data_IF_410507552872
#
_entry.id   IF_410507552872
#
_cell.length_a   1.000
_cell.length_b   1.000
_cell.length_c   1.000
_cell.angle_alpha   90.00
_cell.angle_beta   90.00
_cell.angle_gamma   90.00
#
_symmetry.space_group_name_H-M   'P 1'
#
loop_
_entity.id
_entity.type
_entity.pdbx_description
1 polymer ?
#
# COMPACT_ATOMS: atom_id res chain seq x y z
N UNK A 1 11.23 -7.99 -0.02
CA UNK A 1 11.61 -6.43 -0.11
C UNK A 1 10.26 -5.84 -0.38
N UNK A 2 10.41 -4.49 -0.59
CA UNK A 2 9.52 -3.06 -0.88
C UNK A 2 9.12 -3.10 -2.62
N UNK A 3 8.51 -3.64 -3.48
CA UNK A 3 8.38 -3.66 -5.02
C UNK A 3 7.55 -3.22 -5.63
N UNK A 4 7.49 -2.29 -6.56
CA UNK A 4 7.06 -2.24 -7.45
C UNK A 4 6.30 -3.07 -8.49
N UNK A 5 5.00 -3.70 -8.61
CA UNK A 5 4.69 -4.67 -9.30
C UNK A 5 3.46 -3.95 -10.29
N UNK A 6 4.26 -4.71 -11.72
CA UNK A 6 3.31 -4.09 -12.84
C UNK A 6 1.80 -5.03 -12.95
N UNK A 7 0.79 -4.67 -13.03
CA UNK A 7 -0.37 -5.14 -12.75
C UNK A 7 -0.76 -5.77 -14.58
N UNK A 8 -0.86 -6.93 -15.18
CA UNK A 8 -1.22 -7.59 -16.51
C UNK A 8 -2.64 -6.55 -16.77
N UNK A 9 -2.64 -5.96 -17.73
CA UNK A 9 -3.75 -4.91 -18.62
C UNK A 9 -3.80 -5.49 -19.54
N UNK A 10 -5.23 -5.33 -20.22
CA UNK A 10 -5.88 -5.83 -21.22
C UNK A 10 -6.17 -3.85 -22.21
N UNK A 11 -5.66 -3.93 -22.57
CA UNK A 11 -6.08 -2.27 -23.71
C UNK A 11 -6.91 -2.54 -24.58
N UNK A 12 -8.19 -2.30 -24.91
CA UNK A 12 -9.13 -2.27 -26.22
C UNK A 12 -10.04 -1.17 -26.23
N UNK A 13 -10.35 -0.78 -27.45
CA UNK A 13 -11.47 0.36 -27.69
C UNK A 13 -12.13 0.58 -26.99
N UNK A 14 -12.66 -0.34 -25.84
CA UNK A 14 -13.58 -0.35 -24.31
C UNK A 14 -13.59 0.17 -23.24
N UNK A 15 -11.65 0.21 -23.35
CA UNK A 15 -11.59 0.77 -22.05
C UNK A 15 -9.46 -0.61 -21.34
N UNK A 16 -9.45 -0.15 -20.40
CA UNK A 16 -8.26 -1.27 -19.81
C UNK A 16 -9.03 -2.11 -18.82
N UNK A 17 -8.42 -3.21 -18.47
CA UNK A 17 -8.97 -4.28 -17.99
C UNK A 17 -7.44 -4.57 -17.01
N UNK A 18 -7.40 -4.45 -15.65
CA UNK A 18 -6.48 -5.14 -14.62
C UNK A 18 -7.10 -6.06 -14.13
N UNK A 19 -6.23 -7.34 -14.11
CA UNK A 19 -6.25 -8.49 -13.53
C UNK A 19 -5.01 -8.89 -12.56
N UNK A 20 -5.58 -8.87 -11.09
CA UNK A 20 -4.50 -9.64 -9.94
C UNK A 20 -5.44 -11.24 -9.55
N UNK A 21 -4.84 -12.03 -9.53
CA UNK A 21 -4.48 -13.53 -9.61
C UNK A 21 -3.59 -14.11 -9.21
N UNK A 22 -3.43 -15.64 -8.68
CA UNK A 22 -2.54 -16.30 -8.88
C UNK A 22 -1.45 -16.11 -7.82
N UNK A 23 -0.28 -15.84 -8.67
CA UNK A 23 1.04 -15.56 -8.16
C UNK A 23 1.56 -14.02 -8.20
N UNK A 24 0.92 -13.37 -8.91
CA UNK A 24 0.91 -11.60 -9.08
C UNK A 24 1.52 -11.08 -8.00
N UNK A 25 0.82 -12.06 -7.00
CA UNK A 25 1.17 -11.02 -5.40
C UNK A 25 1.95 -11.92 -4.67
N UNK A 26 2.84 -11.64 -3.51
CA UNK A 26 3.41 -13.24 -2.85
C UNK A 26 2.47 -13.51 -1.76
N UNK A 27 1.18 -13.36 -1.74
CA UNK A 27 0.41 -13.44 -0.47
C UNK A 27 -0.81 -13.86 -1.41
N UNK A 28 -2.21 -14.56 -0.33
CA UNK A 28 -3.40 -14.94 -0.71
C UNK A 28 -4.25 -13.94 -0.12
N UNK A 29 -5.20 -13.25 -1.04
CA UNK A 29 -5.48 -12.18 -0.49
C UNK A 29 -6.91 -12.75 0.17
N UNK A 30 -6.85 -11.85 1.95
CA UNK A 30 -7.99 -12.19 2.76
C UNK A 30 -9.12 -11.28 2.73
N UNK A 31 -8.86 -9.61 2.79
CA UNK A 31 -9.26 -8.98 3.11
C UNK A 31 -8.95 -7.52 1.65
N UNK A 32 -9.92 -6.85 1.46
CA UNK A 32 -9.54 -5.92 0.40
C UNK A 32 -10.52 -4.31 1.15
N UNK A 33 -9.47 -3.31 1.19
CA UNK A 33 -10.25 -2.02 1.80
C UNK A 33 -9.58 -0.93 0.77
N UNK A 34 -10.11 0.08 0.92
CA UNK A 34 -10.04 1.42 -0.55
C UNK A 34 -10.60 2.37 0.77
N UNK A 35 -9.56 3.60 0.46
CA UNK A 35 -10.01 4.69 1.07
C UNK A 35 -10.26 5.62 -0.67
N UNK A 36 -11.53 6.68 -0.05
CA UNK A 36 -11.75 7.43 -1.15
C UNK A 36 -12.10 8.76 -0.59
N UNK A 37 -12.37 9.54 -1.47
CA UNK A 37 -12.88 10.93 -0.53
C UNK A 37 -12.05 11.41 0.35
N UNK A 38 -10.80 10.99 0.31
CA UNK A 38 -9.66 11.36 0.87
C UNK A 38 -9.23 13.64 1.08
N UNK A 39 -9.29 14.27 1.82
CA UNK A 39 -8.91 15.50 1.74
C UNK A 39 -7.50 15.61 1.27
N UNK A 40 -7.40 16.64 0.69
CA UNK A 40 -5.78 16.88 0.10
C UNK A 40 -4.57 17.24 1.01
N UNK A 41 -5.27 17.76 2.02
CA UNK A 41 -4.71 18.14 2.91
C UNK A 41 -4.54 16.77 4.50
N UNK A 42 -5.38 15.75 4.10
CA UNK A 42 -5.37 14.62 5.11
C UNK A 42 -3.75 13.99 5.01
N UNK A 43 -3.28 13.73 6.20
CA UNK A 43 -2.27 13.09 6.72
C UNK A 43 -2.77 11.75 7.55
N UNK A 44 -2.47 10.69 6.50
CA UNK A 44 -2.90 9.45 7.13
C UNK A 44 -1.12 8.94 7.90
N UNK A 45 -1.51 9.19 8.93
CA UNK A 45 -0.66 8.93 9.97
C UNK A 45 0.13 7.93 10.13
N UNK A 46 1.56 7.19 10.23
CA UNK A 46 2.28 6.29 10.06
C UNK A 46 1.58 5.22 10.71
N UNK A 47 2.25 3.66 10.49
CA UNK A 47 2.26 2.69 10.69
C UNK A 47 3.26 1.33 10.29
N UNK A 48 3.46 0.54 11.04
CA UNK A 48 3.62 -0.45 10.45
C UNK A 48 2.61 -2.25 10.83
N UNK A 49 3.36 -2.84 10.47
CA UNK A 49 2.54 -4.16 10.32
C UNK A 49 3.86 -5.10 11.01
N UNK A 50 2.74 -6.11 11.90
CA UNK A 50 3.90 -7.28 12.22
C UNK A 50 3.48 -8.43 11.96
N UNK A 51 2.65 -8.56 11.09
CA UNK A 51 1.77 -9.93 10.18
C UNK A 51 1.82 -9.66 8.54
N UNK A 52 1.09 -8.39 8.36
CA UNK A 52 0.17 -8.37 7.23
C UNK A 52 1.34 -7.88 6.52
N UNK A 53 1.30 -8.06 5.17
CA UNK A 53 2.03 -8.07 4.05
C UNK A 53 0.74 -6.79 2.98
N UNK A 54 0.86 -6.07 2.75
CA UNK A 54 -0.21 -5.19 1.67
C UNK A 54 0.50 -5.09 0.37
N UNK A 55 -0.83 -4.99 -0.63
CA UNK A 55 -0.41 -4.67 -1.81
C UNK A 55 -1.04 -3.01 -2.30
N UNK A 56 -0.82 -1.98 -2.70
CA UNK A 56 -1.44 -1.07 -2.74
C UNK A 56 -1.56 -0.19 -4.00
N UNK A 57 -2.32 0.23 -4.57
CA UNK A 57 -3.08 0.41 -5.95
C UNK A 57 -3.72 2.02 -6.09
N UNK A 58 -3.09 2.62 -6.54
CA UNK A 58 -4.03 3.79 -6.62
C UNK A 58 -5.03 3.69 -8.00
N UNK A 59 -6.20 3.35 -8.40
CA UNK A 59 -6.97 3.09 -8.53
C UNK A 59 -7.66 4.34 -9.35
N UNK A 60 -7.76 5.74 -9.36
CA UNK A 60 -7.99 6.71 -9.63
C UNK A 60 -6.93 7.62 -8.97
N UNK A 61 -6.99 9.21 -9.24
CA UNK A 61 -5.57 10.52 -8.51
C UNK A 61 -4.58 9.67 -8.84
N UNK A 62 -3.93 10.18 -7.63
CA UNK A 62 -2.30 10.09 -7.22
C UNK A 62 -2.45 10.12 -5.58
N UNK A 63 -1.40 9.58 -5.01
CA UNK A 63 -1.19 9.93 -3.70
C UNK A 63 0.83 9.60 -3.44
N UNK A 64 1.10 9.92 -2.49
CA UNK A 64 2.34 9.23 -2.43
C UNK A 64 2.54 8.34 -0.92
N UNK A 65 3.31 7.36 -0.91
CA UNK A 65 3.43 6.46 0.03
C UNK A 65 4.92 6.26 0.30
N UNK A 66 4.94 7.16 1.64
CA UNK A 66 6.46 6.78 2.35
C UNK A 66 6.89 5.66 3.33
N UNK A 67 7.92 4.92 2.79
CA UNK A 67 7.97 3.42 3.59
C UNK A 67 9.42 3.97 4.00
N UNK A 68 9.29 2.95 5.35
CA UNK A 68 10.94 2.82 6.09
C UNK A 68 11.44 1.54 6.60
N UNK A 69 12.50 0.99 6.30
CA UNK A 69 12.28 -0.37 6.69
C UNK A 69 13.39 -0.45 8.13
N UNK A 70 13.09 1.10 8.94
CA UNK A 70 14.26 0.90 10.30
C UNK A 70 15.39 1.52 9.95
N UNK A 71 16.19 1.65 8.58
CA UNK A 71 17.52 1.85 8.10
C UNK A 71 17.05 3.30 7.27
N UNK A 72 16.64 2.95 6.67
CA UNK A 72 16.02 3.95 4.97
C UNK A 72 14.91 4.21 4.98
N UNK A 73 14.68 5.07 4.44
CA UNK A 73 13.34 5.77 4.38
C UNK A 73 13.55 6.29 2.25
N UNK A 74 11.94 5.60 1.82
CA UNK A 74 12.11 6.31 0.60
C UNK A 74 10.30 6.64 0.57
N UNK A 75 10.29 7.57 -0.89
CA UNK A 75 8.74 7.82 -0.75
C UNK A 75 9.00 7.53 -2.14
N UNK A 76 7.25 7.51 -2.29
CA UNK A 76 6.88 6.45 -4.04
C UNK A 76 5.90 7.33 -4.35
N UNK A 77 5.91 7.97 -5.26
CA UNK A 77 4.25 8.30 -6.11
C UNK A 77 3.19 6.84 -6.66
N UNK A 78 2.43 7.12 -6.36
CA UNK A 78 1.47 6.14 -7.21
C UNK A 78 0.57 7.31 -7.51
N UNK A 79 0.32 6.67 -9.22
CA UNK A 79 -0.37 7.44 -9.96
C UNK A 79 -0.53 6.95 -11.30
N UNK A 80 -0.78 5.49 -11.19
CA UNK A 80 -1.24 4.63 -12.47
C UNK A 80 -1.96 3.21 -11.89
N UNK A 81 -3.26 3.41 -12.23
CA UNK A 81 -3.91 1.76 -11.61
C UNK A 81 -2.95 0.75 -12.26
N UNK A 82 -2.40 0.52 -13.14
CA UNK A 82 -1.45 -0.90 -13.66
C UNK A 82 0.06 -1.21 -12.52
N UNK A 83 -0.44 -0.40 -12.08
CA UNK A 83 1.53 -0.33 -11.02
C UNK A 83 0.38 -0.14 -9.46
N UNK A 84 1.29 -1.32 -8.84
CA UNK A 84 0.67 -1.56 -7.37
C UNK A 84 2.22 -1.56 -6.63
N UNK A 85 2.12 -1.25 -5.33
CA UNK A 85 3.29 -1.34 -4.46
C UNK A 85 3.09 -2.46 -3.21
N UNK A 86 4.18 -3.21 -3.40
CA UNK A 86 4.23 -4.16 -2.84
C UNK A 86 5.07 -4.05 -1.44
N UNK A 87 4.11 -4.18 -0.07
CA UNK A 87 4.63 -3.80 1.33
C UNK A 87 5.05 -4.94 1.99
N UNK A 88 5.50 -5.42 2.66
CA UNK A 88 5.86 -6.54 3.05
C UNK A 88 6.21 -6.58 4.58
N UNK A 89 5.49 -7.72 5.39
CA UNK A 89 5.50 -7.07 6.78
C UNK A 89 6.62 -6.22 7.98
N UNK A 90 6.40 -5.72 8.24
CA UNK A 90 7.76 -4.99 9.20
C UNK A 90 8.47 -3.83 8.66
N UNK A 91 7.02 -3.03 7.32
CA UNK A 91 7.92 -1.59 7.06
C UNK A 91 6.71 -0.88 7.60
N UNK A 92 7.21 0.50 7.81
CA UNK A 92 6.78 1.58 8.27
C UNK A 92 6.43 1.91 6.74
N UNK A 93 4.97 2.59 6.94
CA UNK A 93 4.64 3.35 6.28
C UNK A 93 3.47 4.47 6.41
N UNK A 94 3.54 5.60 5.81
CA UNK A 94 2.65 6.46 5.34
C UNK A 94 2.52 6.59 4.03
N UNK A 95 0.87 7.64 3.75
CA UNK A 95 0.39 7.52 2.98
C UNK A 95 -0.14 8.90 3.03
N UNK A 96 -0.15 10.03 2.01
CA UNK A 96 -0.30 11.54 1.75
C UNK A 96 -0.06 11.87 0.59
N UNK A 97 -0.62 13.25 0.38
CA UNK A 97 -0.37 14.04 -1.05
C UNK A 97 -1.42 13.56 -1.78
N UNK A 98 -2.42 13.08 -1.26
CA UNK A 98 -3.94 12.78 -2.06
C UNK A 98 -4.20 13.98 -2.95
N UNK A 99 -4.32 13.42 -4.18
CA UNK A 99 -5.02 14.55 -5.42
C UNK A 99 -6.63 13.91 -5.11
N UNK A 100 -7.28 15.13 -5.91
CA UNK A 100 -8.83 15.51 -5.94
C UNK A 100 -9.00 13.56 -6.32
N UNK A 101 -10.18 13.29 -6.41
CA UNK A 101 -10.53 12.07 -6.75
C UNK A 101 -10.03 11.15 -6.18
N UNK A 102 -9.00 10.97 -5.88
CA UNK A 102 -7.78 9.75 -5.66
C UNK A 102 -9.03 8.49 -4.88
N UNK A 103 -8.17 7.64 -5.16
CA UNK A 103 -9.05 6.41 -4.72
C UNK A 103 -7.84 5.03 -4.35
N UNK A 104 -7.32 4.84 -3.12
CA UNK A 104 -6.37 3.98 -3.18
C UNK A 104 -6.90 2.60 -2.40
N UNK A 105 -6.49 1.64 -3.51
CA UNK A 105 -6.89 0.13 -3.04
C UNK A 105 -5.90 -0.61 -2.29
N UNK A 106 -6.27 -1.38 -1.40
CA UNK A 106 -5.35 -2.19 -0.65
C UNK A 106 -5.86 -3.58 -0.60
N UNK A 107 -5.00 -4.52 -0.99
CA UNK A 107 -5.23 -5.97 -0.78
C UNK A 107 -3.87 -6.46 0.36
N UNK A 108 -4.71 -6.89 1.35
CA UNK A 108 -4.23 -7.23 2.25
C UNK A 108 -4.55 -8.89 2.37
N UNK A 109 -2.97 -9.46 3.35
CA UNK A 109 -2.95 -10.97 3.14
C UNK A 109 -3.32 -11.55 4.29
N UNK A 110 -3.58 -10.88 5.23
CA UNK A 110 -4.74 -10.93 6.54
C UNK A 110 -6.15 -10.31 6.67
N UNK A 111 -6.99 -10.59 7.58
CA UNK A 111 -7.37 -10.16 8.04
C UNK A 111 -7.78 -9.16 8.70
N UNK A 112 -8.39 -8.53 9.50
CA UNK A 112 -8.30 -7.36 10.40
C UNK A 112 -7.74 -7.41 12.13
N UNK A 113 -6.92 -7.15 12.34
CA UNK A 113 -6.59 -7.13 13.57
C UNK A 113 -5.71 -5.73 14.32
N UNK A 114 -5.96 -5.32 15.19
CA UNK A 114 -5.32 -3.68 15.71
C UNK A 114 -4.41 -4.65 16.64
N UNK A 115 -4.01 -5.65 16.50
CA UNK A 115 -3.17 -5.89 17.61
C UNK A 115 -1.91 -6.41 16.98
N UNK A 116 -2.21 -6.13 15.07
CA UNK A 116 -0.72 -6.21 14.16
C UNK A 116 0.08 -4.75 13.79
N UNK A 117 -0.99 -3.77 14.58
CA UNK A 117 -0.58 -2.40 14.03
C UNK A 117 0.54 -1.99 15.36
N UNK A 118 1.50 -1.40 14.63
CA UNK A 118 2.54 -1.03 15.13
C UNK A 118 2.38 0.92 14.94
N UNK A 119 1.99 1.45 15.90
CA UNK A 119 1.71 2.90 15.47
C UNK A 119 2.90 3.75 16.21
N UNK A 120 3.32 3.10 17.22
CA UNK A 120 4.67 4.25 17.48
C UNK A 120 5.83 3.94 16.71
N UNK A 121 6.25 4.92 16.45
CA UNK A 121 7.53 4.75 15.80
C UNK A 121 8.55 3.82 16.52
N UNK A 122 8.54 5.07 17.50
CA UNK A 122 10.39 4.22 18.95
C UNK A 122 10.11 2.91 18.92
N UNK A 123 8.59 2.15 19.12
CA UNK A 123 9.12 0.44 19.12
C UNK A 123 8.49 -0.20 17.37
N UNK A 124 8.19 0.65 16.63
CA UNK A 124 8.99 0.16 15.02
C UNK A 124 10.33 0.26 15.23
N UNK A 125 11.30 1.06 15.66
CA UNK A 125 12.45 0.42 15.59
C UNK A 125 13.01 -0.29 16.37
N UNK A 126 12.74 -0.42 17.38
CA UNK A 126 13.13 -1.34 17.98
C UNK A 126 12.40 -2.99 17.45
N UNK A 127 11.18 -2.71 17.21
CA UNK A 127 10.88 -4.04 16.28
C UNK A 127 11.79 -4.46 15.34
N UNK A 128 12.43 -3.57 14.25
CA UNK A 128 12.84 -3.85 13.37
C UNK A 128 14.74 -4.45 13.43
N UNK A 129 15.40 -3.47 14.65
CA UNK A 129 16.62 -3.99 15.09
C UNK A 129 16.67 -4.83 15.53
N UNK A 130 15.64 -5.92 16.19
CA UNK A 130 16.07 -7.11 16.51
C UNK A 130 15.55 -8.33 15.08
#
# INVERSE_FOLDING_TARGET
MVDIINIPNVHEKRGKLAVIEKNLIPFAIKRIYYLYDVPSDAYRGGHAHIKQQSFIIPLSGSFEVTIDDGINKKTIMLNKPNKGLFIPSGIWREIDDFSSGSVCLVLASTEFDEKDYIRDYNRFKLFVST
#
